data_IF_264630431484
#
_entry.id   IF_264630431484
#
_cell.length_a   1.000
_cell.length_b   1.000
_cell.length_c   1.000
_cell.angle_alpha   90.00
_cell.angle_beta   90.00
_cell.angle_gamma   90.00
#
_symmetry.space_group_name_H-M   'P 1'
#
loop_
_entity.id
_entity.type
_entity.pdbx_description
1 polymer ?
#
# COMPACT_ATOMS: atom_id res chain seq x y z
N UNK A 1 -4.41 -6.74 3.38
CA UNK A 1 -3.94 -7.91 3.05
C UNK A 1 -4.97 -9.16 2.28
N UNK A 2 -5.78 -9.59 1.63
CA UNK A 2 -6.19 -11.25 1.55
C UNK A 2 -5.66 -11.61 0.28
N UNK A 3 -5.07 -12.79 0.53
CA UNK A 3 -4.14 -13.51 -0.49
C UNK A 3 -4.66 -15.27 -0.23
N UNK A 4 -4.04 -15.52 -1.46
CA UNK A 4 -4.33 -16.98 -1.43
C UNK A 4 -3.04 -17.87 -2.36
N UNK A 5 -3.14 -19.11 -2.04
CA UNK A 5 -2.01 -20.11 -3.04
C UNK A 5 -2.21 -20.58 -3.71
N UNK A 6 -3.72 -20.46 -4.69
CA UNK A 6 -4.19 -20.69 -5.98
C UNK A 6 -4.91 -19.71 -6.23
N UNK A 7 -4.69 -19.16 -7.81
CA UNK A 7 -5.49 -18.36 -8.51
C UNK A 7 -7.11 -18.38 -8.26
N UNK A 8 -7.34 -19.40 -8.86
CA UNK A 8 -8.88 -19.63 -8.52
C UNK A 8 -9.49 -19.28 -7.41
N UNK A 9 -8.89 -19.60 -6.14
CA UNK A 9 -9.48 -19.76 -4.99
C UNK A 9 -8.84 -17.99 -4.54
N UNK A 10 -7.89 -17.56 -5.12
CA UNK A 10 -7.90 -15.53 -5.06
C UNK A 10 -9.04 -15.22 -5.82
N UNK A 11 -9.45 -15.09 -6.91
CA UNK A 11 -10.23 -14.82 -7.50
C UNK A 11 -11.61 -14.77 -7.06
N UNK A 12 -11.88 -16.04 -6.85
CA UNK A 12 -13.52 -16.20 -5.91
C UNK A 12 -12.92 -15.31 -4.50
N UNK A 13 -12.37 -15.01 -3.80
CA UNK A 13 -12.29 -14.65 -2.52
C UNK A 13 -12.46 -13.34 -3.31
N UNK A 14 -12.04 -12.53 -4.06
CA UNK A 14 -12.11 -11.32 -4.48
C UNK A 14 -13.78 -10.93 -4.59
N UNK A 15 -13.92 -11.65 -5.40
CA UNK A 15 -15.39 -11.66 -5.62
C UNK A 15 -16.52 -12.10 -4.71
N UNK A 16 -16.03 -12.51 -3.86
CA UNK A 16 -16.96 -12.87 -2.51
C UNK A 16 -16.89 -11.50 -1.88
N UNK A 17 -15.54 -10.71 -1.44
CA UNK A 17 -15.15 -9.49 -1.31
C UNK A 17 -16.43 -8.46 -1.64
N UNK A 18 -15.93 -8.46 -2.44
CA UNK A 18 -16.99 -7.44 -4.16
C UNK A 18 -18.17 -7.92 -3.64
N UNK A 19 -19.22 -8.73 -3.68
CA UNK A 19 -20.69 -8.96 -3.34
C UNK A 19 -20.97 -8.44 -2.02
N UNK A 20 -20.09 -8.55 -0.87
CA UNK A 20 -20.35 -8.45 0.25
C UNK A 20 -20.23 -7.06 1.21
N UNK A 21 -19.23 -6.59 0.23
CA UNK A 21 -19.12 -4.69 0.18
C UNK A 21 -20.44 -3.79 -0.43
N UNK A 22 -20.35 -4.61 -1.85
CA UNK A 22 -21.14 -3.82 -2.24
C UNK A 22 -22.68 -3.94 -1.86
N UNK A 23 -23.51 -5.35 -1.29
CA UNK A 23 -24.41 -5.28 -0.87
C UNK A 23 -24.79 -4.39 0.50
N UNK A 24 -23.75 -3.78 1.37
CA UNK A 24 -23.54 -3.32 2.31
C UNK A 24 -23.29 -1.90 1.85
N UNK A 25 -23.74 -1.49 0.62
CA UNK A 25 -23.69 0.05 0.13
C UNK A 25 -22.38 0.18 0.38
N UNK A 26 -20.90 -0.47 -0.06
CA UNK A 26 -19.84 0.29 -0.08
C UNK A 26 -19.11 -0.31 -1.21
N UNK A 27 -19.22 0.08 -2.49
CA UNK A 27 -18.57 -0.60 -3.82
C UNK A 27 -17.07 -0.20 -3.76
N UNK A 28 -16.26 -1.33 -4.01
CA UNK A 28 -15.08 -1.22 -3.72
C UNK A 28 -14.51 -0.84 -5.16
N UNK A 29 -13.47 0.22 -4.71
CA UNK A 29 -12.66 1.21 -5.68
C UNK A 29 -10.76 0.93 -5.22
N UNK A 30 -9.55 1.50 -6.02
CA UNK A 30 -8.66 1.20 -5.84
C UNK A 30 -8.47 -0.23 -5.82
N UNK A 31 -8.75 -1.24 -6.96
CA UNK A 31 -8.29 -2.67 -6.52
C UNK A 31 -7.47 -2.71 -6.78
N UNK A 32 -6.20 -3.79 -6.61
CA UNK A 32 -4.64 -4.12 -7.66
C UNK A 32 -4.71 -5.62 -7.00
N UNK A 33 -3.67 -6.04 -7.80
CA UNK A 33 -3.40 -7.48 -7.59
C UNK A 33 -1.83 -7.78 -8.20
N UNK A 34 -0.98 -8.48 -7.54
CA UNK A 34 0.32 -9.07 -7.83
C UNK A 34 -0.01 -9.98 -9.14
N UNK A 35 -1.06 -10.45 -9.83
CA UNK A 35 -1.23 -11.44 -10.89
C UNK A 35 -2.55 -11.11 -11.67
N UNK A 36 -2.12 -10.11 -12.79
CA UNK A 36 -3.34 -10.02 -13.83
C UNK A 36 -4.43 -10.67 -14.28
N UNK A 37 -4.62 -11.84 -13.87
CA UNK A 37 -5.91 -12.96 -14.26
C UNK A 37 -6.56 -12.61 -12.87
N UNK A 38 -6.54 -11.82 -12.09
CA UNK A 38 -7.01 -11.52 -10.77
C UNK A 38 -7.97 -10.49 -10.84
N UNK A 39 -7.67 -9.45 -12.04
CA UNK A 39 -8.30 -8.37 -11.95
C UNK A 39 -8.89 -8.06 -13.29
N UNK A 40 -8.64 -8.84 -14.45
CA UNK A 40 -9.13 -9.06 -15.50
C UNK A 40 -10.16 -8.49 -15.95
N UNK A 41 -11.65 -9.02 -15.41
CA UNK A 41 -12.83 -8.75 -15.47
C UNK A 41 -13.03 -7.58 -14.30
N UNK A 42 -12.50 -7.09 -13.66
CA UNK A 42 -12.90 -5.50 -13.01
C UNK A 42 -12.63 -4.32 -14.27
N UNK A 43 -13.96 -3.85 -13.47
CA UNK A 43 -13.85 -2.69 -14.95
C UNK A 43 -12.78 -1.29 -14.26
N UNK A 44 -12.67 -0.98 -15.10
CA UNK A 44 -10.75 0.08 -15.14
C UNK A 44 -11.16 0.96 -14.35
N UNK A 45 -12.28 1.67 -14.04
CA UNK A 45 -12.63 3.00 -13.05
C UNK A 45 -12.77 2.00 -11.67
N UNK A 46 -12.66 1.15 -11.04
CA UNK A 46 -12.53 0.21 -10.09
C UNK A 46 -10.86 0.07 -9.69
N UNK A 47 -10.26 -0.20 -10.77
CA UNK A 47 -8.76 -0.76 -10.37
C UNK A 47 -7.99 0.66 -9.59
N UNK A 48 -6.92 0.25 -9.13
CA UNK A 48 -5.97 1.29 -8.70
C UNK A 48 -5.37 1.58 -10.25
N UNK A 49 -5.60 2.75 -10.32
CA UNK A 49 -4.84 3.37 -11.45
C UNK A 49 -3.05 2.93 -11.79
N UNK A 50 -2.71 2.36 -12.75
CA UNK A 50 -1.61 1.70 -12.88
C UNK A 50 -0.47 2.67 -12.85
N UNK A 51 -0.65 4.29 -12.96
CA UNK A 51 0.14 5.46 -12.13
C UNK A 51 0.57 5.31 -11.32
N UNK A 52 -0.86 5.06 -10.57
CA UNK A 52 0.00 4.64 -8.96
C UNK A 52 1.22 4.13 -8.47
N UNK A 53 1.38 2.82 -9.79
CA UNK A 53 2.45 1.72 -9.66
C UNK A 53 3.86 2.45 -10.44
N UNK A 54 3.43 3.72 -11.41
CA UNK A 54 4.36 4.10 -11.74
C UNK A 54 4.88 5.39 -10.78
N UNK A 55 6.14 4.84 -10.35
CA UNK A 55 6.81 6.12 -8.96
C UNK A 55 7.20 7.53 -10.02
N UNK A 56 6.10 8.27 -10.56
CA UNK A 56 6.00 9.33 -10.41
C UNK A 56 6.35 10.22 -8.61
N UNK A 57 7.27 11.07 -8.65
CA UNK A 57 7.98 11.83 -7.28
C UNK A 57 6.65 12.66 -6.63
N UNK A 58 5.69 12.75 -7.18
CA UNK A 58 4.29 13.65 -6.59
C UNK A 58 3.45 13.44 -6.15
N UNK A 59 2.54 12.16 -6.97
CA UNK A 59 1.90 11.72 -5.79
C UNK A 59 1.48 10.06 -5.48
N UNK A 60 1.67 10.78 -4.37
CA UNK A 60 1.76 9.08 -3.51
C UNK A 60 0.17 8.78 -2.22
N UNK A 61 -0.68 7.66 -2.75
CA UNK A 61 -1.47 7.16 -1.60
C UNK A 61 -0.57 6.44 -0.77
N UNK A 62 -0.01 7.21 0.15
CA UNK A 62 0.85 6.87 1.36
C UNK A 62 -0.01 5.94 2.22
N UNK A 63 0.18 4.94 2.58
CA UNK A 63 -0.65 3.91 3.29
C UNK A 63 0.60 3.81 4.70
N UNK A 64 0.70 5.11 5.33
CA UNK A 64 1.86 4.86 6.65
C UNK A 64 2.79 4.81 6.39
N UNK A 65 3.58 5.42 5.27
CA UNK A 65 5.07 5.55 4.55
C UNK A 65 5.44 3.98 3.83
N UNK A 66 4.40 2.81 3.83
CA UNK A 66 4.93 1.66 3.05
C UNK A 66 4.29 1.60 1.94
N UNK A 67 4.99 1.91 0.79
CA UNK A 67 4.77 1.07 -0.65
C UNK A 67 4.96 -0.19 -1.27
N UNK A 68 3.74 -0.71 -2.09
CA UNK A 68 3.39 -1.59 -2.61
C UNK A 68 3.83 -1.92 -4.06
N UNK A 69 4.60 -2.40 -4.91
CA UNK A 69 4.75 -2.65 -6.63
C UNK A 69 4.31 -4.07 -6.31
N UNK A 70 2.66 -4.15 -6.95
CA UNK A 70 1.81 -5.72 -7.26
C UNK A 70 2.61 -6.22 -8.47
N UNK A 71 3.36 -5.24 -9.06
CA UNK A 71 4.08 -5.77 -10.24
C UNK A 71 5.24 -6.63 -9.87
N UNK A 72 5.78 -6.49 -9.33
CA UNK A 72 7.20 -6.47 -8.72
C UNK A 72 7.28 -7.83 -7.20
N UNK A 73 5.86 -7.91 -6.48
CA UNK A 73 5.43 -8.31 -5.16
C UNK A 73 6.26 -7.56 -3.92
N UNK A 74 6.92 -6.57 -4.39
CA UNK A 74 7.67 -5.61 -3.58
C UNK A 74 6.90 -4.24 -2.66
N UNK A 75 7.78 -4.62 -1.50
CA UNK A 75 7.66 -3.52 -0.46
C UNK A 75 8.59 -2.49 -0.77
N UNK A 76 8.55 -0.90 -0.11
CA UNK A 76 9.39 -0.48 -0.31
C UNK A 76 8.97 1.20 0.60
N UNK A 77 9.91 1.36 1.32
CA UNK A 77 9.72 2.43 2.14
C UNK A 77 10.36 3.81 1.82
N UNK A 78 9.72 4.67 1.63
CA UNK A 78 9.96 6.02 0.72
C UNK A 78 10.55 7.19 2.27
N UNK A 79 11.97 7.09 2.74
CA UNK A 79 12.47 8.47 3.40
C UNK A 79 12.05 9.74 3.13
N UNK A 80 11.39 11.22 3.21
CA UNK A 80 12.35 12.13 3.48
C UNK A 80 12.88 12.71 4.28
N UNK A 81 14.22 13.11 3.62
CA UNK A 81 15.14 13.73 4.29
C UNK A 81 13.99 14.84 5.62
N UNK A 82 14.50 15.10 6.46
CA UNK A 82 14.32 15.71 7.77
C UNK A 82 15.06 16.94 7.65
N UNK A 83 14.44 18.23 6.76
CA UNK A 83 15.41 19.34 6.47
C UNK A 83 15.42 19.64 8.08
N UNK A 84 16.69 20.20 8.19
CA UNK A 84 17.64 20.90 9.27
C UNK A 84 16.48 22.15 9.37
N UNK A 85 15.78 21.98 10.12
CA UNK A 85 14.84 23.09 10.37
C UNK A 85 15.67 24.02 11.76
N UNK A 86 15.75 25.36 11.82
CA UNK A 86 16.42 26.25 13.05
C UNK A 86 16.33 25.73 13.89
N UNK A 87 14.62 25.21 14.30
CA UNK A 87 14.31 24.57 15.73
C UNK A 87 13.46 23.84 15.72
N UNK A 88 13.88 22.61 16.02
CA UNK A 88 13.60 21.07 15.99
C UNK A 88 12.43 20.96 17.35
N UNK A 89 11.27 21.04 16.96
CA UNK A 89 9.85 20.02 17.86
C UNK A 89 9.75 19.26 18.39
N UNK A 90 9.37 18.77 19.18
CA UNK A 90 9.20 17.33 19.88
C UNK A 90 7.64 16.82 18.78
N UNK A 91 6.74 18.03 18.31
CA UNK A 91 6.02 17.68 17.59
C UNK A 91 6.37 16.66 16.18
N UNK A 92 7.66 17.70 15.60
CA UNK A 92 8.27 17.31 14.47
C UNK A 92 8.78 15.96 14.91
N UNK A 93 9.59 15.92 15.74
CA UNK A 93 10.27 14.47 15.71
C UNK A 93 9.13 13.59 15.85
N UNK A 94 8.03 13.68 16.80
CA UNK A 94 6.79 12.05 16.36
C UNK A 94 6.51 12.27 15.03
N UNK A 95 5.88 13.51 14.62
CA UNK A 95 5.58 13.53 13.01
C UNK A 95 6.57 12.75 12.20
N UNK A 96 7.77 12.91 11.88
CA UNK A 96 8.94 12.10 11.53
C UNK A 96 9.07 10.62 11.80
N UNK A 97 9.20 10.65 13.47
CA UNK A 97 8.47 8.49 13.29
C UNK A 97 7.76 8.46 12.73
N UNK A 98 6.26 8.65 12.67
CA UNK A 98 5.02 8.12 12.77
C UNK A 98 4.92 8.33 11.21
N UNK A 99 5.77 8.72 10.77
CA UNK A 99 5.84 8.43 9.02
C UNK A 99 6.30 6.96 8.51
N UNK A 100 7.48 6.55 9.36
CA UNK A 100 7.94 5.24 9.42
C UNK A 100 7.31 4.07 10.03
N UNK A 101 5.95 3.88 9.89
CA UNK A 101 5.34 3.21 10.15
C UNK A 101 5.64 1.37 9.92
N UNK A 102 5.92 0.74 11.00
CA UNK A 102 6.58 -0.52 10.87
C UNK A 102 5.96 -0.99 11.86
N UNK A 103 4.35 -1.78 11.31
CA UNK A 103 3.89 -2.83 12.54
C UNK A 103 4.19 -4.63 11.92
N UNK A 104 5.16 -4.16 11.20
CA UNK A 104 5.14 -5.89 11.01
C UNK A 104 6.76 -5.75 11.58
N UNK A 105 7.89 -5.36 11.57
CA UNK A 105 8.87 -5.03 12.27
C UNK A 105 10.03 -5.13 10.97
N UNK A 106 9.69 -4.74 9.98
CA UNK A 106 10.77 -5.04 8.70
C UNK A 106 11.89 -4.18 8.83
N UNK A 107 11.62 -2.57 9.29
CA UNK A 107 12.93 -1.89 9.25
C UNK A 107 13.60 -1.76 10.80
N UNK A 108 13.02 -2.63 12.07
CA UNK A 108 13.85 -2.92 13.05
C UNK A 108 14.95 -2.79 12.85
N UNK A 109 15.69 -4.33 12.32
CA UNK A 109 17.26 -4.39 12.20
C UNK A 109 17.99 -3.66 11.35
N UNK A 110 17.69 -3.05 10.50
CA UNK A 110 18.02 -1.37 10.09
C UNK A 110 18.36 -0.84 10.69
N UNK A 111 17.41 -0.40 11.37
CA UNK A 111 16.88 1.15 12.30
C UNK A 111 18.20 1.11 13.84
N UNK A 112 17.68 -0.34 14.11
CA UNK A 112 18.91 -0.55 15.61
C UNK A 112 19.92 -1.32 15.35
N UNK A 113 21.24 -0.64 15.17
CA UNK A 113 22.52 -1.66 15.43
C UNK A 113 22.72 -1.63 16.69
N UNK A 114 23.20 -2.98 17.44
CA UNK A 114 23.18 -3.15 18.36
C UNK A 114 25.49 -2.76 18.48
#
# INVERSE_FOLDING_TARGET
LSGSHNLSLACESLCQVIKALYSAGFPLKKITSNHPEIIKDIKREDLLDTNFLKFEKASTTKTLGIQWNAITDQFSYTIESISALSAITKRQILSSVAKLFDPAGWLSPIMIQA
#
